data_IF_072735084917
#
_entry.id   IF_072735084917
#
_cell.length_a   1.000
_cell.length_b   1.000
_cell.length_c   1.000
_cell.angle_alpha   90.00
_cell.angle_beta   90.00
_cell.angle_gamma   90.00
#
_symmetry.space_group_name_H-M   'P 1'
#
loop_
_entity.id
_entity.type
_entity.pdbx_description
1 polymer ?
#
# COMPACT_ATOMS: atom_id res chain seq x y z
N UNK A 1 -19.64 11.80 -9.06
CA UNK A 1 -17.67 11.85 -9.29
C UNK A 1 -17.62 11.03 -8.08
N UNK A 2 -16.57 10.59 -8.75
CA UNK A 2 -15.75 9.65 -7.69
C UNK A 2 -14.71 10.17 -6.64
N UNK A 3 -14.79 10.05 -5.73
CA UNK A 3 -13.64 11.16 -5.18
C UNK A 3 -11.95 9.86 -5.25
N UNK A 4 -10.67 10.72 -5.27
CA UNK A 4 -9.63 9.64 -5.64
C UNK A 4 -9.10 10.19 -4.14
N UNK A 5 -7.99 8.80 -3.80
CA UNK A 5 -7.00 9.01 -2.44
C UNK A 5 -5.95 8.74 -2.78
N UNK A 6 -4.82 9.54 -2.11
CA UNK A 6 -3.47 9.29 -2.56
C UNK A 6 -2.90 9.18 -1.43
N UNK A 7 -3.02 10.37 -0.85
CA UNK A 7 -2.54 10.47 0.40
C UNK A 7 -3.56 10.30 1.61
N UNK A 8 -2.80 9.66 2.78
CA UNK A 8 -3.69 9.40 4.46
C UNK A 8 -3.92 10.73 4.40
N UNK A 9 -5.33 10.58 5.28
CA UNK A 9 -5.49 11.74 6.04
C UNK A 9 -5.25 11.92 7.34
N UNK A 10 -4.32 12.66 7.95
CA UNK A 10 -3.82 12.70 9.44
C UNK A 10 -5.26 12.07 11.15
N UNK A 11 -6.65 11.62 10.08
CA UNK A 11 -7.35 11.16 11.19
C UNK A 11 -7.23 9.53 10.96
N UNK A 12 -7.02 9.20 9.77
CA UNK A 12 -6.59 7.60 9.21
C UNK A 12 -4.93 7.32 9.97
N UNK A 13 -4.37 8.22 9.71
CA UNK A 13 -2.94 7.99 10.23
C UNK A 13 -3.20 7.74 12.03
N UNK A 14 -3.91 8.73 12.51
CA UNK A 14 -3.76 8.68 14.11
C UNK A 14 -4.32 7.20 14.53
N UNK A 15 -5.69 6.74 13.84
CA UNK A 15 -6.26 5.68 13.94
C UNK A 15 -5.57 4.19 13.82
N UNK A 16 -5.06 4.37 12.83
CA UNK A 16 -3.81 3.40 12.84
C UNK A 16 -2.65 3.37 13.83
N UNK A 17 -2.43 4.22 14.41
CA UNK A 17 -1.04 4.52 15.10
C UNK A 17 -1.60 3.96 17.11
N UNK A 18 -3.10 4.81 16.87
CA UNK A 18 -3.91 4.12 18.11
C UNK A 18 -4.00 2.70 18.39
N UNK A 19 -4.08 1.91 17.01
CA UNK A 19 -4.77 0.49 16.70
C UNK A 19 -4.06 -0.41 17.90
N UNK A 20 -4.47 -0.89 18.36
CA UNK A 20 -3.77 -2.15 19.81
C UNK A 20 -3.50 -3.40 18.83
N UNK A 21 -2.29 -3.21 17.68
CA UNK A 21 -1.94 -4.39 17.39
C UNK A 21 -0.40 -4.77 17.29
N UNK A 22 -0.30 -6.03 17.85
CA UNK A 22 1.51 -6.19 17.94
C UNK A 22 1.91 -7.05 16.62
N UNK A 23 3.23 -6.93 16.07
CA UNK A 23 3.82 -8.15 15.16
C UNK A 23 3.37 -7.15 13.91
N UNK A 24 3.83 -8.52 13.19
CA UNK A 24 3.66 -7.97 11.59
C UNK A 24 1.99 -7.52 11.19
N UNK A 25 1.91 -6.62 10.27
CA UNK A 25 0.87 -6.06 9.81
C UNK A 25 1.34 -6.54 8.06
N UNK A 26 0.19 -6.34 7.28
CA UNK A 26 0.48 -6.87 5.60
C UNK A 26 -0.84 -5.54 5.48
N UNK A 27 -0.13 -4.69 4.64
CA UNK A 27 -0.58 -3.63 3.72
C UNK A 27 -1.05 -4.10 2.24
N UNK A 28 -2.96 -3.72 2.17
CA UNK A 28 -3.28 -4.27 1.30
C UNK A 28 -3.02 -2.73 0.35
N UNK A 29 -2.47 -2.85 -0.81
CA UNK A 29 -2.57 -1.56 -1.84
C UNK A 29 -3.28 -2.04 -2.93
N UNK A 30 -4.73 -1.12 -3.67
CA UNK A 30 -5.41 -1.09 -4.69
C UNK A 30 -4.45 0.14 -5.24
N UNK A 31 -3.85 0.08 -6.78
CA UNK A 31 -3.60 0.81 -7.47
C UNK A 31 -4.21 1.05 -8.77
N UNK A 32 -4.76 2.45 -8.83
CA UNK A 32 -4.71 2.79 -10.38
C UNK A 32 -3.75 3.86 -10.74
N UNK A 33 -3.19 3.55 -12.20
CA UNK A 33 -2.35 4.35 -12.66
C UNK A 33 -2.61 5.50 -12.95
N UNK A 34 -1.92 6.62 -13.69
CA UNK A 34 -2.02 7.74 -14.35
C UNK A 34 -2.16 6.89 -15.73
N UNK A 35 -2.94 7.51 -16.96
CA UNK A 35 -3.11 6.39 -18.06
C UNK A 35 -1.61 7.12 -19.01
N UNK A 36 -1.53 8.19 -18.70
CA UNK A 36 -0.13 8.99 -19.62
C UNK A 36 1.45 8.91 -18.35
N UNK A 37 1.81 7.60 -18.48
CA UNK A 37 2.94 6.92 -17.68
C UNK A 37 2.99 6.68 -16.42
N UNK A 38 1.77 6.32 -15.42
CA UNK A 38 1.87 6.37 -14.35
C UNK A 38 2.35 4.94 -14.11
N UNK A 39 2.22 3.91 -15.21
CA UNK A 39 2.71 2.91 -14.69
C UNK A 39 4.41 3.00 -14.81
N UNK A 40 5.47 3.35 -15.47
CA UNK A 40 6.09 3.81 -15.52
C UNK A 40 6.93 4.38 -14.51
N UNK A 41 6.05 5.64 -14.03
CA UNK A 41 6.29 6.59 -12.96
C UNK A 41 6.17 5.77 -11.71
N UNK A 42 5.05 4.62 -11.53
CA UNK A 42 4.88 3.85 -10.22
C UNK A 42 6.27 2.88 -10.23
N UNK A 43 6.75 2.45 -11.21
CA UNK A 43 8.31 1.87 -11.19
C UNK A 43 9.24 2.52 -10.90
N UNK A 44 9.87 3.81 -11.49
CA UNK A 44 10.41 4.75 -10.65
C UNK A 44 10.34 4.65 -9.44
N UNK A 45 8.66 4.88 -8.90
CA UNK A 45 8.59 4.84 -7.59
C UNK A 45 9.20 3.41 -6.20
N UNK A 46 8.98 1.89 -7.26
CA UNK A 46 9.55 1.28 -6.65
C UNK A 46 10.86 0.88 -6.40
N UNK A 47 11.54 1.38 -7.51
CA UNK A 47 12.91 1.39 -7.49
C UNK A 47 14.09 2.58 -5.99
N UNK A 48 13.41 3.66 -6.23
CA UNK A 48 13.87 4.37 -5.38
C UNK A 48 13.19 4.07 -3.78
N UNK A 49 11.89 3.33 -3.52
CA UNK A 49 11.33 2.79 -2.38
C UNK A 49 12.27 1.32 -1.79
N UNK A 50 12.49 1.19 -2.76
CA UNK A 50 13.45 -0.31 -2.15
C UNK A 50 14.33 -0.50 -1.02
N UNK A 51 15.28 0.37 -1.29
CA UNK A 51 16.15 0.57 -0.19
C UNK A 51 15.56 1.46 1.30
N UNK A 52 14.40 1.72 1.12
CA UNK A 52 13.25 1.81 2.10
C UNK A 52 12.74 0.68 2.94
N UNK A 53 12.48 0.06 1.96
CA UNK A 53 11.41 -0.93 2.17
C UNK A 53 12.39 -2.38 2.74
N UNK A 54 13.88 -2.52 2.28
CA UNK A 54 14.41 -2.91 3.03
C UNK A 54 14.81 -2.59 4.22
N UNK A 55 15.29 -1.73 4.58
CA UNK A 55 15.68 -1.08 6.32
C UNK A 55 14.60 -1.41 6.92
N UNK A 56 13.32 -1.01 6.42
CA UNK A 56 12.29 -1.50 7.39
C UNK A 56 11.57 -2.62 7.61
N UNK A 57 12.44 -3.69 7.17
CA UNK A 57 12.24 -5.20 7.60
C UNK A 57 11.06 -5.22 6.48
N UNK A 58 10.70 -4.45 5.54
CA UNK A 58 9.30 -5.32 4.53
C UNK A 58 9.75 -6.33 3.93
N UNK A 59 8.43 -6.85 3.88
CA UNK A 59 8.72 -8.20 2.09
C UNK A 59 6.95 -7.81 1.59
N UNK A 60 7.51 -7.90 0.36
CA UNK A 60 6.48 -8.04 -0.98
C UNK A 60 5.87 -9.29 -0.53
N UNK A 61 4.85 -9.63 -0.16
CA UNK A 61 4.40 -11.00 -0.27
C UNK A 61 3.16 -11.28 -1.40
N UNK A 62 3.01 -10.15 -2.18
CA UNK A 62 2.40 -10.15 -3.19
C UNK A 62 2.04 -8.89 -4.63
N UNK A 63 2.52 -9.30 -5.43
CA UNK A 63 1.98 -8.09 -6.38
C UNK A 63 1.63 -8.84 -7.85
N UNK A 64 0.66 -8.51 -7.82
CA UNK A 64 -0.33 -8.89 -9.03
C UNK A 64 -0.79 -7.54 -10.26
N UNK A 65 -0.89 -8.15 -11.21
CA UNK A 65 -2.02 -6.69 -12.06
C UNK A 65 -3.24 -8.11 -12.23
N UNK A 66 -4.43 -6.56 -12.29
CA UNK A 66 -5.58 -6.85 -12.06
C UNK A 66 -6.01 -7.66 -13.51
N UNK A 67 -6.58 -8.43 -13.48
CA UNK A 67 -6.76 -9.30 -14.91
C UNK A 67 -8.71 -8.52 -14.89
N UNK A 68 -9.28 -8.90 -13.83
CA UNK A 68 -10.77 -8.30 -14.58
C UNK A 68 -11.54 -8.26 -12.62
N UNK A 69 -12.67 -8.05 -13.20
CA UNK A 69 -13.33 -7.64 -11.54
C UNK A 69 -13.88 -9.01 -11.84
N UNK A 70 -14.73 -9.57 -10.72
CA UNK A 70 -15.52 -10.41 -10.46
C UNK A 70 -16.90 -9.78 -10.16
N UNK A 71 -16.28 -9.09 -8.86
CA UNK A 71 -17.55 -8.59 -8.28
C UNK A 71 -17.31 -6.83 -7.78
N UNK A 72 -18.03 -6.26 -8.11
CA UNK A 72 -17.49 -4.87 -7.87
C UNK A 72 -17.90 -3.97 -8.87
N UNK A 73 -17.59 -2.38 -8.84
CA UNK A 73 -17.74 -1.43 -9.37
C UNK A 73 -16.17 -0.75 -9.42
N UNK A 74 -15.47 -0.77 -8.64
CA UNK A 74 -14.16 -0.11 -8.60
C UNK A 74 -13.52 -0.92 -9.38
N UNK A 75 -12.61 -0.35 -10.43
CA UNK A 75 -11.46 -1.14 -11.11
C UNK A 75 -10.43 -0.71 -11.01
N UNK A 76 -9.42 -1.41 -10.69
CA UNK A 76 -7.99 -1.36 -10.29
C UNK A 76 -6.86 -1.99 -10.74
N UNK A 77 -5.80 -1.11 -11.23
CA UNK A 77 -4.46 -1.92 -11.81
C UNK A 77 -3.94 -3.05 -11.45
N UNK A 78 -3.63 -2.70 -9.99
CA UNK A 78 -2.55 -3.48 -9.14
C UNK A 78 -2.90 -3.78 -7.93
N UNK A 79 -2.55 -4.67 -7.56
CA UNK A 79 -2.59 -5.70 -6.08
C UNK A 79 -1.04 -5.65 -5.44
N UNK A 80 -1.13 -4.96 -4.26
CA UNK A 80 0.56 -4.63 -3.53
C UNK A 80 -0.23 -5.62 -2.08
N UNK A 81 1.16 -7.01 -2.13
CA UNK A 81 0.49 -6.93 -0.35
C UNK A 81 1.68 -6.82 0.13
N UNK A 82 1.91 -5.82 1.11
CA UNK A 82 3.45 -5.69 1.56
C UNK A 82 3.67 -5.60 3.14
N UNK A 83 4.08 -6.61 3.79
CA UNK A 83 4.19 -7.03 4.83
C UNK A 83 5.45 -6.09 5.54
N UNK A 84 5.05 -5.57 6.82
CA UNK A 84 5.93 -4.81 8.21
C UNK A 84 6.34 -5.76 9.13
N UNK A 85 7.38 -6.02 9.60
CA UNK A 85 7.11 -6.15 11.05
C UNK A 85 6.54 -5.79 12.21
N UNK A 86 5.92 -4.56 12.25
CA UNK A 86 5.30 -3.27 12.82
C UNK A 86 4.60 -2.23 12.21
N UNK A 87 3.66 -1.60 13.20
CA UNK A 87 3.16 -0.12 12.10
C UNK A 87 4.08 0.82 12.77
N UNK A 88 5.24 0.01 13.65
CA UNK A 88 6.32 1.84 14.27
C UNK A 88 6.85 1.74 12.89
N UNK A 89 7.82 0.28 12.33
CA UNK A 89 8.40 0.02 10.80
C UNK A 89 8.00 1.11 9.60
N UNK A 90 6.78 0.75 9.58
CA UNK A 90 5.52 1.31 8.09
C UNK A 90 6.09 3.14 8.35
N UNK A 91 5.54 3.11 10.22
CA UNK A 91 5.74 5.16 9.89
C UNK A 91 7.07 5.26 9.50
N UNK A 92 8.00 5.06 10.43
CA UNK A 92 9.47 5.18 10.56
C UNK A 92 10.08 5.56 8.63
N UNK A 93 9.21 4.30 8.29
CA UNK A 93 9.57 4.49 6.72
C UNK A 93 9.10 5.60 5.99
N UNK A 94 7.72 5.81 6.12
CA UNK A 94 7.03 6.58 5.33
C UNK A 94 7.05 7.79 6.13
N UNK A 95 7.52 7.93 7.36
CA UNK A 95 7.55 9.45 8.00
C UNK A 95 9.55 9.93 7.81
N UNK A 96 9.84 9.34 6.88
CA UNK A 96 11.28 9.44 6.11
C UNK A 96 10.95 10.95 5.63
N UNK A 97 11.96 11.48 5.72
CA UNK A 97 11.98 13.06 4.81
C UNK A 97 12.17 12.49 3.44
N UNK A 98 13.62 11.62 3.05
CA UNK A 98 13.65 11.25 1.84
C UNK A 98 12.70 9.54 1.23
N UNK A 99 11.95 9.67 1.93
CA UNK A 99 10.80 8.27 1.75
C UNK A 99 10.09 9.21 0.46
N UNK A 100 10.50 8.04 -0.85
CA UNK A 100 9.71 9.21 -2.14
C UNK A 100 8.63 9.31 -2.17
N UNK A 101 7.67 9.35 -1.69
CA UNK A 101 6.09 9.48 -1.61
C UNK A 101 5.76 10.65 -2.58
N UNK A 102 6.27 11.78 -3.15
CA UNK A 102 6.06 12.57 -4.34
C UNK A 102 5.77 11.53 -5.53
N UNK A 103 6.91 10.39 -5.76
CA UNK A 103 7.38 9.73 -7.29
C UNK A 103 5.75 9.12 -7.28
N UNK A 104 5.40 8.31 -5.94
CA UNK A 104 4.20 7.48 -5.32
C UNK A 104 3.04 7.84 -6.14
N UNK A 105 2.92 9.81 -5.04
CA UNK A 105 1.75 10.23 -5.87
C UNK A 105 1.37 10.81 -7.17
N UNK A 106 2.71 10.94 -7.95
CA UNK A 106 2.67 11.62 -9.31
C UNK A 106 2.43 10.29 -9.99
N UNK A 107 2.76 9.05 -10.20
CA UNK A 107 2.23 8.06 -10.72
C UNK A 107 0.73 7.30 -10.29
N UNK A 108 0.05 7.93 -9.49
CA UNK A 108 -1.17 7.32 -9.43
C UNK A 108 -2.32 8.29 -9.47
N UNK A 109 -3.48 7.53 -10.40
CA UNK A 109 -4.63 8.17 -10.54
C UNK A 109 -5.64 8.42 -9.02
N UNK A 110 -5.80 7.36 -8.40
CA UNK A 110 -6.34 6.81 -7.62
C UNK A 110 -6.02 5.53 -6.43
N UNK A 111 -5.99 5.49 -5.25
CA UNK A 111 -5.59 4.01 -4.72
C UNK A 111 -6.47 3.91 -3.48
N UNK A 112 -6.27 2.92 -2.56
CA UNK A 112 -6.68 2.78 -1.58
C UNK A 112 -5.67 1.78 -0.81
N UNK A 113 -5.40 1.91 0.41
CA UNK A 113 -4.18 1.29 1.09
C UNK A 113 -5.23 1.16 2.76
N UNK A 114 -5.37 -0.60 2.74
CA UNK A 114 -5.43 -1.22 4.46
C UNK A 114 -4.78 -1.57 5.09
N UNK A 115 -4.68 -1.62 5.93
CA UNK A 115 -3.67 -2.23 6.89
C UNK A 115 -4.44 -3.77 7.70
N UNK A 116 -3.82 -4.55 7.24
CA UNK A 116 -4.50 -5.95 7.76
C UNK A 116 -3.72 -6.53 8.59
N UNK A 117 -3.99 -7.81 9.55
CA UNK A 117 -3.01 -8.42 10.04
C UNK A 117 -3.76 -9.90 9.74
N UNK A 118 -2.33 -10.88 9.41
CA UNK A 118 -2.87 -12.29 9.03
C UNK A 118 -3.77 -12.61 10.05
N UNK A 119 -4.62 -13.62 9.59
CA UNK A 119 -6.01 -14.19 10.69
C UNK A 119 -5.69 -15.71 10.24
N UNK A 120 -6.30 -16.21 10.98
CA UNK A 120 -6.12 -18.03 10.90
C UNK A 120 -7.35 -18.38 10.57
N UNK A 121 -7.14 -19.19 9.32
CA UNK A 121 -8.27 -19.67 8.74
C UNK A 121 -8.86 -20.89 8.91
N UNK A 122 -9.60 -21.50 9.58
CA UNK A 122 -10.38 -22.65 9.76
C UNK A 122 -11.37 -23.06 8.94
N UNK A 123 -10.98 -24.20 7.75
CA UNK A 123 -11.75 -24.74 7.44
C UNK A 123 -12.28 -25.99 8.31
N UNK A 124 -13.56 -26.02 8.55
CA UNK A 124 -14.40 -27.45 8.53
C UNK A 124 -14.53 -27.88 7.94
N UNK A 125 -14.66 -29.62 7.86
CA UNK A 125 -15.17 -30.62 7.05
C UNK A 125 -16.18 -31.14 7.89
#
# INVERSE_FOLDING_TARGET
MNETYIHPSQEQIAAIQKLDVDGPLVMLNLLRFKPEGGAQEYQRYGEAAAPFLARSGATVRYLGDVAGTVIGAEEWDRVILVEYPSKQAFFEMTGDPDYPSEIRAGALADSRLYCTQEGALQLTR
#
